data_IF_340526581660
#
_entry.id   IF_340526581660
#
_cell.length_a   1.000
_cell.length_b   1.000
_cell.length_c   1.000
_cell.angle_alpha   90.00
_cell.angle_beta   90.00
_cell.angle_gamma   90.00
#
_symmetry.space_group_name_H-M   'P 1'
#
loop_
_entity.id
_entity.type
_entity.pdbx_description
1 polymer ?
#
# COMPACT_ATOMS: atom_id res chain seq x y z
N UNK A 1 36.91 14.03 -32.87
CA UNK A 1 37.89 12.92 -32.06
C UNK A 1 37.56 13.90 -30.75
N UNK A 2 36.48 13.66 -29.46
CA UNK A 2 36.08 14.67 -28.29
C UNK A 2 36.23 14.12 -27.79
N UNK A 3 36.99 14.52 -26.29
CA UNK A 3 37.65 13.91 -25.08
C UNK A 3 36.34 14.35 -23.86
N UNK A 4 35.46 13.19 -23.69
CA UNK A 4 34.68 13.26 -22.39
C UNK A 4 35.88 12.86 -21.37
N UNK A 5 35.64 14.35 -20.50
CA UNK A 5 36.33 14.27 -19.29
C UNK A 5 34.94 14.35 -18.04
N UNK A 6 34.98 12.88 -17.72
CA UNK A 6 33.88 12.39 -16.95
C UNK A 6 34.04 13.36 -15.87
N UNK A 7 33.53 13.93 -15.29
CA UNK A 7 32.86 15.39 -13.73
C UNK A 7 33.18 14.09 -12.15
N UNK A 8 33.71 13.60 -11.77
CA UNK A 8 33.39 13.06 -10.49
C UNK A 8 33.59 14.24 -9.28
N UNK A 9 32.36 14.44 -8.77
CA UNK A 9 31.95 15.48 -7.84
C UNK A 9 33.22 15.41 -6.59
N UNK A 10 33.61 16.49 -6.32
CA UNK A 10 34.63 16.45 -5.08
C UNK A 10 33.92 16.59 -3.78
N UNK A 11 33.00 15.95 -3.42
CA UNK A 11 32.19 16.26 -1.92
C UNK A 11 32.13 14.77 -1.36
N UNK A 12 32.98 13.58 -2.14
CA UNK A 12 32.72 12.74 -1.39
C UNK A 12 34.26 12.48 -0.89
N UNK A 13 34.73 13.69 0.21
CA UNK A 13 36.40 13.00 0.85
C UNK A 13 35.59 14.22 1.80
N UNK A 14 34.77 13.14 2.99
CA UNK A 14 35.14 13.22 4.31
C UNK A 14 33.76 12.09 4.82
N UNK A 15 33.38 11.13 4.81
CA UNK A 15 32.96 10.11 5.53
C UNK A 15 34.01 9.68 6.93
N UNK A 16 33.24 9.57 7.94
CA UNK A 16 33.73 9.35 9.33
C UNK A 16 33.75 7.67 9.20
N UNK A 17 35.31 7.62 9.41
CA UNK A 17 35.68 5.87 9.82
C UNK A 17 35.06 5.01 10.40
N UNK A 18 33.77 5.31 10.88
CA UNK A 18 32.89 4.31 11.33
C UNK A 18 31.64 3.67 10.52
N UNK A 19 31.71 3.85 9.58
CA UNK A 19 31.10 2.95 8.92
C UNK A 19 31.81 1.97 8.16
N UNK A 20 32.66 1.38 8.60
CA UNK A 20 33.45 0.03 7.82
C UNK A 20 32.16 -0.99 8.24
N UNK A 21 30.98 -1.02 7.43
CA UNK A 21 29.61 -1.71 7.61
C UNK A 21 30.33 -3.54 7.29
N UNK A 22 31.42 -3.80 7.92
CA UNK A 22 31.80 -5.35 8.14
C UNK A 22 31.36 -5.84 9.23
N UNK A 23 29.96 -5.84 9.44
CA UNK A 23 29.65 -6.92 10.79
C UNK A 23 28.33 -6.56 11.16
N UNK A 24 27.49 -6.97 9.99
CA UNK A 24 25.64 -7.37 10.15
C UNK A 24 25.33 -8.37 9.12
N UNK A 25 25.32 -9.85 9.85
CA UNK A 25 25.87 -10.68 9.35
C UNK A 25 24.14 -11.34 8.23
N UNK A 26 24.55 -11.66 7.41
CA UNK A 26 23.69 -12.69 6.58
C UNK A 26 23.02 -13.60 7.79
N UNK A 27 21.84 -12.99 8.02
CA UNK A 27 20.62 -14.28 9.26
C UNK A 27 20.11 -14.84 7.81
N UNK A 28 20.44 -16.06 7.33
CA UNK A 28 20.63 -17.38 7.26
C UNK A 28 18.54 -17.66 7.01
N UNK A 29 18.13 -18.12 6.32
CA UNK A 29 16.95 -18.44 5.66
C UNK A 29 17.04 -19.60 6.24
N UNK A 30 16.47 -19.29 7.57
CA UNK A 30 15.71 -20.66 8.35
C UNK A 30 14.27 -20.64 7.93
N UNK A 31 14.27 -21.87 7.01
CA UNK A 31 13.05 -22.64 7.65
C UNK A 31 12.00 -22.84 8.49
N UNK A 32 11.49 -21.68 8.54
CA UNK A 32 10.31 -22.05 9.87
C UNK A 32 8.72 -22.68 9.70
N UNK A 33 9.47 -23.84 9.42
CA UNK A 33 8.11 -25.01 9.89
C UNK A 33 6.74 -24.22 9.40
N UNK A 34 5.99 -24.62 8.16
CA UNK A 34 4.61 -24.50 8.07
C UNK A 34 4.05 -25.58 9.10
N UNK A 35 3.42 -24.90 10.26
CA UNK A 35 2.34 -25.61 10.61
C UNK A 35 0.69 -25.04 10.31
N UNK A 36 0.61 -26.19 9.56
CA UNK A 36 -0.54 -25.70 8.95
C UNK A 36 -1.49 -27.08 9.76
N UNK A 37 -2.17 -26.03 10.71
CA UNK A 37 -3.18 -27.15 12.27
C UNK A 37 -4.68 -27.21 10.94
N UNK A 38 -4.96 -28.25 10.84
CA UNK A 38 -6.26 -28.58 10.42
C UNK A 38 -7.12 -28.58 11.48
N UNK A 39 -7.91 -27.80 12.11
CA UNK A 39 -9.00 -27.65 12.42
C UNK A 39 -10.13 -27.75 11.80
N UNK A 40 -11.35 -28.79 11.09
CA UNK A 40 -12.64 -28.62 11.29
C UNK A 40 -13.05 -29.12 12.25
N UNK A 41 -14.44 -28.03 12.12
CA UNK A 41 -15.34 -28.04 12.49
C UNK A 41 -16.27 -26.70 12.16
N UNK A 42 -17.54 -26.49 11.41
CA UNK A 42 -18.23 -25.36 11.03
C UNK A 42 -18.99 -25.20 12.27
N UNK A 43 -18.67 -24.03 13.26
CA UNK A 43 -19.90 -23.10 14.26
C UNK A 43 -19.73 -22.06 13.84
N UNK A 44 -21.33 -21.50 13.00
CA UNK A 44 -22.29 -20.84 12.77
C UNK A 44 -22.20 -19.53 14.09
N UNK A 45 -21.40 -19.06 14.13
CA UNK A 45 -21.44 -17.33 14.61
C UNK A 45 -20.28 -16.49 14.38
N UNK A 46 -20.32 -15.67 13.03
CA UNK A 46 -18.76 -14.81 12.63
C UNK A 46 -19.08 -13.71 13.42
N UNK A 47 -18.52 -14.27 14.97
CA UNK A 47 -18.21 -12.90 15.97
C UNK A 47 -16.65 -12.90 15.95
N UNK A 48 -16.21 -11.52 15.03
CA UNK A 48 -14.96 -11.67 14.87
C UNK A 48 -14.08 -10.86 16.58
N UNK A 49 -13.69 -12.46 16.61
CA UNK A 49 -12.77 -12.36 18.38
C UNK A 49 -11.74 -11.60 17.63
N UNK A 50 -10.36 -10.51 18.26
CA UNK A 50 -9.34 -10.33 17.28
C UNK A 50 -8.13 -11.76 17.84
N UNK A 51 -7.79 -12.07 16.46
CA UNK A 51 -6.52 -12.84 16.71
C UNK A 51 -5.76 -11.93 16.84
N UNK A 52 -4.71 -11.91 18.20
CA UNK A 52 -3.40 -10.86 17.86
C UNK A 52 -2.84 -10.69 17.04
N UNK A 53 -2.50 -9.37 16.70
CA UNK A 53 -1.60 -9.69 15.48
C UNK A 53 -2.44 -8.96 14.13
N UNK A 54 -3.73 -8.94 13.86
CA UNK A 54 -4.78 -8.26 12.92
C UNK A 54 -4.86 -6.63 13.55
N UNK A 55 -4.29 -5.91 12.62
CA UNK A 55 -4.44 -4.47 12.89
C UNK A 55 -5.93 -4.05 12.47
N UNK A 56 -7.33 -3.87 13.47
CA UNK A 56 -8.20 -3.86 12.99
C UNK A 56 -8.60 -2.36 12.25
N UNK A 57 -8.87 -2.51 10.89
CA UNK A 57 -9.18 -1.19 10.10
C UNK A 57 -10.36 -0.73 10.18
N UNK A 58 -10.31 0.33 10.38
CA UNK A 58 -12.13 1.47 10.53
C UNK A 58 -12.40 1.12 8.62
N UNK A 59 -13.87 0.61 8.97
CA UNK A 59 -14.29 0.90 7.09
C UNK A 59 -15.16 2.01 7.36
N UNK A 60 -15.42 2.40 6.34
CA UNK A 60 -16.67 3.38 6.05
C UNK A 60 -17.66 3.10 4.80
N UNK A 61 -19.03 2.94 5.21
CA UNK A 61 -19.78 1.89 4.26
C UNK A 61 -21.10 3.10 3.85
N UNK A 62 -21.63 3.81 2.54
CA UNK A 62 -22.48 4.72 2.50
C UNK A 62 -23.21 3.71 1.47
N UNK A 63 -24.39 3.85 1.68
CA UNK A 63 -25.99 3.59 0.33
C UNK A 63 -26.30 3.86 0.00
N UNK A 64 -26.70 4.47 -0.96
CA UNK A 64 -28.23 4.79 -1.52
C UNK A 64 -28.62 4.61 -2.77
N UNK A 65 -29.65 5.29 -3.01
CA UNK A 65 -30.39 4.81 -4.05
C UNK A 65 -30.57 5.89 -5.05
N UNK A 66 -30.31 5.30 -6.62
CA UNK A 66 -30.04 6.09 -7.86
C UNK A 66 -31.44 5.47 -8.63
N UNK A 67 -32.49 6.50 -9.04
CA UNK A 67 -33.70 6.16 -9.80
C UNK A 67 -33.84 4.74 -9.19
N UNK A 68 -33.58 2.99 -10.03
CA UNK A 68 -34.26 1.65 -9.35
C UNK A 68 -32.92 1.20 -9.07
N UNK A 69 -32.27 1.81 -8.64
CA UNK A 69 -30.68 1.16 -8.60
C UNK A 69 -30.18 1.31 -7.38
N UNK A 70 -29.53 0.19 -6.65
CA UNK A 70 -29.04 0.51 -5.34
C UNK A 70 -27.16 0.32 -5.18
N UNK A 71 -26.54 2.02 -5.32
CA UNK A 71 -25.32 1.99 -5.03
C UNK A 71 -24.49 1.71 -3.51
N UNK A 72 -23.75 1.44 -3.27
CA UNK A 72 -22.82 1.49 -2.51
C UNK A 72 -21.25 2.16 -2.53
N UNK A 73 -20.75 2.14 -1.69
CA UNK A 73 -19.62 3.20 -1.47
C UNK A 73 -18.98 2.34 -0.56
N UNK A 74 -17.76 1.83 -0.42
CA UNK A 74 -16.79 1.64 0.35
C UNK A 74 -15.38 2.20 0.56
N UNK A 75 -14.78 2.43 1.87
CA UNK A 75 -13.69 3.04 1.94
C UNK A 75 -13.01 2.14 3.35
N UNK A 76 -11.87 2.68 2.85
CA UNK A 76 -10.81 2.11 3.91
C UNK A 76 -10.68 0.96 4.21
N UNK A 77 -10.96 -0.26 3.21
CA UNK A 77 -10.55 -1.88 3.01
C UNK A 77 -9.76 -2.24 2.55
N UNK A 78 -9.97 -1.46 1.31
CA UNK A 78 -8.50 -1.92 -0.05
C UNK A 78 -7.73 -0.87 -0.29
N UNK A 79 -6.69 -0.64 -0.94
CA UNK A 79 -5.84 0.17 -1.41
C UNK A 79 -5.29 1.29 -0.72
N UNK A 80 -5.28 1.49 0.83
CA UNK A 80 -5.08 2.74 1.45
C UNK A 80 -3.86 2.80 1.55
N UNK A 81 -3.12 2.72 0.62
CA UNK A 81 -1.76 3.21 0.25
C UNK A 81 -1.85 4.18 -0.83
N UNK A 82 -3.04 4.29 -1.28
CA UNK A 82 -3.45 5.34 -2.12
C UNK A 82 -4.24 6.83 -1.12
N UNK A 83 -3.79 7.89 -2.06
CA UNK A 83 -4.42 9.00 -1.23
C UNK A 83 -5.61 8.84 -0.98
N UNK A 84 -6.51 8.44 -1.93
CA UNK A 84 -8.01 8.02 -1.47
C UNK A 84 -7.99 6.60 -2.53
N UNK A 85 -9.23 6.28 -1.77
CA UNK A 85 -10.22 4.84 -2.55
C UNK A 85 -11.36 4.32 -2.30
N UNK A 86 -11.92 4.27 -2.76
CA UNK A 86 -13.33 3.82 -3.14
C UNK A 86 -13.55 2.80 -3.68
N UNK A 87 -14.28 1.58 -3.55
CA UNK A 87 -14.70 0.50 -4.30
C UNK A 87 -16.29 0.76 -4.46
N UNK A 88 -16.95 1.44 -5.62
CA UNK A 88 -18.11 1.55 -6.22
C UNK A 88 -18.78 0.45 -6.54
N UNK A 89 -19.95 -0.23 -5.81
CA UNK A 89 -20.92 -1.08 -6.28
C UNK A 89 -21.86 -0.65 -6.97
N UNK A 90 -22.55 -1.18 -7.82
CA UNK A 90 -23.60 -1.05 -8.51
C UNK A 90 -24.55 -2.50 -8.89
N UNK A 91 -25.14 -2.98 -7.89
CA UNK A 91 -25.99 -4.30 -8.25
C UNK A 91 -25.20 -5.75 -8.23
N UNK A 92 -24.47 -6.73 -9.12
CA UNK A 92 -23.29 -7.17 -9.30
C UNK A 92 -21.89 -6.54 -9.63
N UNK A 93 -21.83 -5.54 -10.47
CA UNK A 93 -20.89 -4.53 -10.90
C UNK A 93 -20.17 -3.94 -9.88
N UNK A 94 -18.77 -3.73 -9.69
CA UNK A 94 -17.89 -3.56 -8.45
C UNK A 94 -16.71 -2.53 -9.34
N UNK A 95 -16.63 -1.46 -8.95
CA UNK A 95 -15.56 -0.76 -9.76
C UNK A 95 -14.70 -0.26 -8.47
N UNK A 96 -13.44 -0.72 -8.56
CA UNK A 96 -12.54 0.36 -7.48
C UNK A 96 -11.62 1.25 -8.13
N UNK A 97 -11.99 2.49 -7.99
CA UNK A 97 -11.79 3.69 -8.23
C UNK A 97 -10.39 4.20 -7.05
N UNK A 98 -9.23 4.42 -7.66
CA UNK A 98 -7.92 5.09 -6.39
C UNK A 98 -7.71 6.09 -7.03
N UNK A 99 -7.27 7.29 -6.61
CA UNK A 99 -6.16 8.20 -6.57
C UNK A 99 -5.17 8.51 -6.17
N UNK A 100 -4.33 9.05 -6.76
CA UNK A 100 -2.84 9.20 -6.24
C UNK A 100 -2.30 10.76 -6.23
N UNK A 101 -1.97 11.70 -5.62
CA UNK A 101 -1.66 12.42 -5.76
C UNK A 101 -0.47 13.06 -4.83
N UNK A 102 0.70 13.60 -6.00
CA UNK A 102 1.95 14.22 -5.23
C UNK A 102 2.13 15.29 -5.01
N UNK A 103 2.47 15.40 -3.52
CA UNK A 103 2.64 16.88 -2.66
C UNK A 103 3.79 17.81 -3.31
N UNK A 104 3.19 18.69 -3.94
CA UNK A 104 4.65 19.68 -4.23
C UNK A 104 3.40 21.12 -4.96
N UNK A 105 4.27 22.15 -4.70
CA UNK A 105 4.29 23.52 -5.39
C UNK A 105 4.93 23.59 -6.40
N UNK A 106 4.49 23.12 -7.57
CA UNK A 106 5.54 23.44 -8.98
C UNK A 106 4.27 24.02 -9.40
N UNK A 107 4.05 25.11 -9.59
CA UNK A 107 4.15 26.48 -10.84
C UNK A 107 4.41 25.91 -11.98
N UNK A 108 3.17 25.43 -12.65
CA UNK A 108 3.17 24.66 -13.99
C UNK A 108 1.60 25.07 -14.48
N UNK A 109 2.12 25.31 -15.70
CA UNK A 109 1.09 26.00 -16.98
C UNK A 109 -0.02 25.15 -17.22
N UNK A 110 0.41 23.54 -17.06
CA UNK A 110 -0.38 22.52 -17.13
C UNK A 110 -0.38 21.45 -16.02
N UNK A 111 -1.85 21.01 -15.72
CA UNK A 111 -2.12 19.96 -14.59
C UNK A 111 -2.02 18.60 -15.59
N UNK A 112 -0.85 17.60 -15.28
CA UNK A 112 -0.52 16.46 -15.67
C UNK A 112 -1.81 15.53 -15.34
N UNK A 113 -2.92 15.25 -15.71
CA UNK A 113 -4.19 14.47 -14.98
C UNK A 113 -4.14 13.25 -15.93
N UNK A 114 -3.85 11.98 -15.55
CA UNK A 114 -4.23 10.44 -15.87
C UNK A 114 -5.52 10.10 -15.08
N UNK A 115 -6.12 9.03 -15.88
CA UNK A 115 -7.41 8.66 -15.57
C UNK A 115 -7.45 7.37 -15.99
#
# INVERSE_FOLDING_TARGET
MVSVRNKINPLLCNLPYVLTWRRFGFRTICSGRLGFAPSTSPSMADTDIPVAGTKVLETFSQEFEIGSRKITLETGKIARFANGSVILAMEETKVLSTVASSKGDALRDFLPLTV
#
